data_IF_972084248719
#
_entry.id   IF_972084248719
#
_cell.length_a   1.000
_cell.length_b   1.000
_cell.length_c   1.000
_cell.angle_alpha   90.00
_cell.angle_beta   90.00
_cell.angle_gamma   90.00
#
_symmetry.space_group_name_H-M   'P 1'
#
loop_
_entity.id
_entity.type
_entity.pdbx_description
1 polymer ?
#
# COMPACT_ATOMS: atom_id res chain seq x y z
N UNK A 1 -22.40 12.06 15.39
CA UNK A 1 -23.35 11.57 16.51
C UNK A 1 -22.88 11.53 17.54
N UNK A 2 -22.48 12.49 18.38
CA UNK A 2 -21.65 12.52 20.08
C UNK A 2 -22.49 11.39 20.53
N UNK A 3 -21.44 10.32 21.48
CA UNK A 3 -21.75 9.58 22.29
C UNK A 3 -22.03 9.89 23.64
N UNK A 4 -23.51 9.44 23.82
CA UNK A 4 -23.68 10.08 25.21
C UNK A 4 -23.37 9.62 26.54
N UNK A 5 -23.12 10.65 27.43
CA UNK A 5 -22.49 9.67 28.71
C UNK A 5 -23.34 8.40 29.24
N UNK A 6 -24.25 8.36 28.65
CA UNK A 6 -24.96 7.24 29.21
C UNK A 6 -24.47 5.93 28.25
N UNK A 7 -24.29 6.10 27.08
CA UNK A 7 -23.44 4.90 25.97
C UNK A 7 -22.01 4.70 26.61
N UNK A 8 -21.48 5.59 27.15
CA UNK A 8 -20.16 5.75 28.19
C UNK A 8 -19.80 4.73 29.48
N UNK A 9 -20.99 5.22 30.43
CA UNK A 9 -21.50 4.01 30.99
C UNK A 9 -21.72 2.59 31.05
N UNK A 10 -22.39 2.68 29.65
CA UNK A 10 -22.88 0.84 29.49
C UNK A 10 -21.69 0.12 28.70
N UNK A 11 -20.83 1.18 28.13
CA UNK A 11 -19.22 0.16 27.65
C UNK A 11 -18.21 -0.03 28.64
N UNK A 12 -18.04 0.54 29.92
CA UNK A 12 -17.28 0.44 31.12
C UNK A 12 -17.96 -1.08 31.93
N UNK A 13 -19.05 -1.40 31.77
CA UNK A 13 -19.21 -2.26 32.06
C UNK A 13 -18.57 -3.80 31.60
N UNK A 14 -17.68 -4.20 31.50
CA UNK A 14 -17.30 -5.64 31.05
C UNK A 14 -15.67 -5.92 30.64
N UNK A 15 -14.91 -4.74 30.29
CA UNK A 15 -13.56 -5.05 29.92
C UNK A 15 -12.67 -6.12 30.80
N UNK A 16 -12.22 -7.04 30.93
CA UNK A 16 -11.63 -7.74 31.90
C UNK A 16 -9.75 -7.10 31.18
N UNK A 17 -9.29 -6.58 32.39
CA UNK A 17 -7.90 -6.68 32.20
C UNK A 17 -6.92 -7.24 30.90
N UNK A 18 -6.50 -6.63 30.09
CA UNK A 18 -5.59 -7.24 29.64
C UNK A 18 -4.71 -8.47 30.02
N UNK A 19 -4.97 -9.97 29.75
CA UNK A 19 -4.50 -10.99 30.66
C UNK A 19 -3.36 -11.72 29.70
N UNK A 20 -2.44 -11.77 29.78
CA UNK A 20 -0.89 -12.01 28.43
C UNK A 20 -0.94 -13.50 28.88
N UNK A 21 -1.62 -14.54 29.81
CA UNK A 21 -1.96 -16.05 29.88
C UNK A 21 -2.80 -16.59 29.42
N UNK A 22 -3.63 -16.27 28.72
CA UNK A 22 -5.13 -16.26 27.83
C UNK A 22 -4.79 -16.98 26.53
N UNK A 23 -5.59 -17.84 26.42
CA UNK A 23 -5.33 -18.80 25.44
C UNK A 23 -5.10 -18.16 23.83
N UNK A 24 -5.74 -17.09 23.76
CA UNK A 24 -6.03 -16.31 22.70
C UNK A 24 -4.66 -15.57 22.21
N UNK A 25 -3.85 -15.04 23.32
CA UNK A 25 -2.53 -14.42 23.66
C UNK A 25 -1.26 -15.59 23.03
N UNK A 26 -1.68 -16.66 23.81
CA UNK A 26 -0.75 -17.91 22.91
C UNK A 26 -0.74 -18.11 21.41
N UNK A 27 -2.01 -17.78 20.90
CA UNK A 27 -2.29 -18.30 19.86
C UNK A 27 -1.58 -17.25 18.66
N UNK A 28 -1.71 -16.38 18.92
CA UNK A 28 -1.43 -14.66 18.36
C UNK A 28 0.01 -14.87 18.57
N UNK A 29 0.62 -15.12 19.91
CA UNK A 29 2.46 -15.22 19.79
C UNK A 29 3.14 -16.50 18.99
N UNK A 30 2.13 -17.70 18.74
CA UNK A 30 2.81 -18.78 17.94
C UNK A 30 2.58 -18.32 16.33
N UNK A 31 1.34 -17.43 16.25
CA UNK A 31 1.74 -17.38 14.60
C UNK A 31 2.26 -15.99 14.37
N UNK A 32 3.06 -15.47 15.09
CA UNK A 32 3.65 -14.43 15.69
C UNK A 32 5.48 -14.60 15.22
N UNK A 33 5.97 -15.81 16.47
CA UNK A 33 6.82 -16.81 16.00
C UNK A 33 7.16 -17.59 15.18
N UNK A 34 6.20 -18.16 13.87
CA UNK A 34 6.30 -18.78 12.71
C UNK A 34 6.58 -17.79 11.81
N UNK A 35 6.65 -16.65 12.00
CA UNK A 35 7.53 -15.08 11.00
C UNK A 35 8.85 -15.79 11.27
N UNK A 36 9.27 -15.42 12.35
CA UNK A 36 10.77 -15.69 12.56
C UNK A 36 11.32 -16.61 11.97
N UNK A 37 12.99 -16.11 11.57
CA UNK A 37 14.17 -16.85 11.31
C UNK A 37 14.95 -17.25 12.60
N UNK A 38 15.36 -18.49 12.65
CA UNK A 38 16.42 -18.76 13.84
C UNK A 38 18.04 -18.81 12.83
N UNK A 39 18.03 -18.63 11.56
CA UNK A 39 19.17 -18.59 11.27
C UNK A 39 19.32 -17.56 9.91
N UNK A 40 20.07 -17.01 9.37
CA UNK A 40 20.68 -16.16 8.13
C UNK A 40 21.02 -14.72 8.83
N UNK A 41 21.10 -13.91 7.98
CA UNK A 41 22.00 -12.38 8.53
C UNK A 41 20.30 -11.77 9.20
N UNK A 42 19.37 -12.14 8.94
CA UNK A 42 18.58 -11.75 10.14
C UNK A 42 17.80 -12.70 11.09
N UNK A 43 17.82 -12.11 12.49
CA UNK A 43 17.68 -13.15 13.54
C UNK A 43 16.46 -13.21 13.92
N UNK A 44 15.81 -13.78 14.95
CA UNK A 44 14.74 -13.06 15.86
C UNK A 44 14.85 -13.86 16.75
N UNK A 45 15.13 -13.85 18.14
CA UNK A 45 15.07 -14.37 19.01
C UNK A 45 14.20 -14.36 20.28
N UNK A 46 13.51 -15.28 21.08
CA UNK A 46 12.35 -14.63 22.02
C UNK A 46 13.42 -14.08 23.01
N UNK A 47 13.16 -13.53 23.94
CA UNK A 47 13.78 -12.34 24.99
C UNK A 47 12.64 -11.95 26.00
N UNK A 48 12.40 -13.78 26.65
CA UNK A 48 11.06 -13.35 27.43
C UNK A 48 9.70 -12.99 26.98
N UNK A 49 8.96 -11.66 27.16
CA UNK A 49 7.90 -11.56 26.88
C UNK A 49 8.32 -10.87 25.16
N UNK A 50 9.26 -10.52 24.77
CA UNK A 50 9.62 -9.83 24.08
C UNK A 50 10.33 -10.33 22.39
N UNK A 51 11.12 -10.28 21.62
CA UNK A 51 11.88 -10.48 21.03
C UNK A 51 12.90 -9.98 20.39
N UNK A 52 14.17 -10.51 20.70
CA UNK A 52 15.72 -9.92 19.93
C UNK A 52 15.72 -9.86 18.81
N UNK A 53 16.45 -8.90 18.29
CA UNK A 53 16.81 -9.34 16.63
C UNK A 53 18.27 -8.59 16.68
N UNK A 54 18.97 -9.80 15.84
CA UNK A 54 20.23 -9.77 16.09
C UNK A 54 20.58 -9.93 13.86
N UNK A 55 20.69 -8.65 13.61
CA UNK A 55 21.58 -8.14 12.50
C UNK A 55 23.08 -9.01 12.16
N UNK A 56 23.31 -9.43 11.22
CA UNK A 56 24.88 -9.40 10.76
C UNK A 56 25.37 -8.04 9.69
N UNK A 57 26.27 -7.55 10.80
CA UNK A 57 26.66 -6.07 10.69
C UNK A 57 27.26 -6.38 8.95
N UNK A 58 28.13 -7.21 8.96
CA UNK A 58 28.63 -7.59 7.71
C UNK A 58 27.89 -7.61 6.64
N UNK A 59 26.97 -8.16 6.92
CA UNK A 59 25.87 -8.40 5.45
C UNK A 59 24.97 -7.33 5.20
N UNK A 60 24.51 -6.80 6.06
CA UNK A 60 23.79 -5.16 6.17
C UNK A 60 24.54 -4.02 5.65
N UNK A 61 26.18 -3.80 6.30
CA UNK A 61 26.71 -2.75 6.05
C UNK A 61 26.85 -2.54 4.30
N UNK A 62 26.44 -3.71 3.57
CA UNK A 62 26.09 -3.19 2.11
C UNK A 62 25.10 -2.25 1.31
N UNK A 63 23.99 -2.56 2.46
CA UNK A 63 22.73 -1.78 2.00
C UNK A 63 22.92 -0.75 2.98
N UNK A 64 21.52 0.26 2.18
CA UNK A 64 21.07 1.55 2.61
C UNK A 64 20.23 1.50 2.82
N UNK A 65 19.74 2.06 4.17
CA UNK A 65 18.72 1.50 5.66
C UNK A 65 17.75 2.26 4.74
N UNK A 66 16.25 2.26 4.81
CA UNK A 66 14.86 3.15 4.78
C UNK A 66 13.76 2.51 5.77
N UNK A 67 12.71 3.35 6.29
CA UNK A 67 11.41 2.87 7.13
C UNK A 67 10.30 3.66 6.36
N UNK A 68 9.61 3.01 6.37
CA UNK A 68 8.22 3.54 5.81
C UNK A 68 7.05 3.26 6.93
N UNK A 69 5.99 4.02 7.21
CA UNK A 69 4.86 3.77 8.12
C UNK A 69 3.73 4.28 7.53
N UNK A 70 2.69 3.46 7.67
CA UNK A 70 1.32 4.25 7.63
C UNK A 70 0.44 3.68 7.95
N UNK A 71 -0.82 3.93 7.90
CA UNK A 71 -2.10 3.65 8.43
C UNK A 71 -3.06 2.55 7.33
N UNK A 72 -4.30 2.71 8.03
CA UNK A 72 -5.11 1.40 7.13
C UNK A 72 -6.32 3.12 7.11
N UNK A 73 -6.29 3.58 8.03
CA UNK A 73 -7.33 4.66 7.69
C UNK A 73 -8.95 4.60 8.13
N UNK A 74 -9.67 5.54 6.99
CA UNK A 74 -10.85 4.98 7.22
C UNK A 74 -11.41 3.80 6.55
N UNK A 75 -10.41 3.12 6.02
CA UNK A 75 -11.01 1.57 5.44
C UNK A 75 -11.21 1.00 6.51
N UNK A 76 -9.99 1.06 7.86
CA UNK A 76 -11.21 0.57 8.97
C UNK A 76 -11.76 0.22 9.83
N UNK A 77 -12.49 1.22 9.47
CA UNK A 77 -14.21 1.12 10.17
C UNK A 77 -15.00 0.48 9.00
N UNK A 78 -14.31 0.26 7.66
CA UNK A 78 -15.24 -0.68 6.82
C UNK A 78 -15.47 -1.40 6.82
N UNK A 79 -14.06 -2.25 7.24
CA UNK A 79 -13.39 -3.48 7.44
C UNK A 79 -14.13 -4.28 8.67
N UNK A 80 -14.14 -3.22 9.67
CA UNK A 80 -14.72 -3.82 10.66
C UNK A 80 -16.27 -4.11 10.38
N UNK A 81 -17.09 -3.30 9.92
CA UNK A 81 -18.72 -3.32 9.62
C UNK A 81 -18.95 -4.66 8.67
N UNK A 82 -18.13 -4.69 7.95
CA UNK A 82 -17.64 -5.79 6.62
C UNK A 82 -17.53 -7.48 7.48
N UNK A 83 -16.65 -7.18 8.44
CA UNK A 83 -16.56 -8.38 9.02
C UNK A 83 -14.99 -9.15 8.36
N UNK A 84 -14.13 -8.15 7.66
CA UNK A 84 -13.31 -8.22 6.53
C UNK A 84 -12.02 -7.81 7.02
N UNK A 85 -11.46 -8.08 8.46
CA UNK A 85 -9.75 -7.66 8.95
C UNK A 85 -9.04 -8.08 8.00
N UNK A 86 -8.76 -9.40 7.68
CA UNK A 86 -7.80 -10.03 6.81
C UNK A 86 -7.47 -9.60 5.57
N UNK A 87 -8.55 -8.47 5.23
CA UNK A 87 -8.35 -7.90 4.03
C UNK A 87 -7.74 -6.42 4.32
N UNK A 88 -8.30 -6.23 5.61
CA UNK A 88 -7.79 -4.29 6.41
C UNK A 88 -5.98 -4.92 6.59
N UNK A 89 -5.56 -5.83 7.06
CA UNK A 89 -4.60 -6.20 7.25
C UNK A 89 -3.13 -6.37 5.72
N UNK A 90 -4.09 -6.45 4.59
CA UNK A 90 -3.71 -6.26 3.40
C UNK A 90 -4.14 -4.85 3.26
N UNK A 91 -4.40 -4.26 3.22
CA UNK A 91 -4.64 -2.79 2.50
C UNK A 91 -3.08 -1.92 3.55
N UNK A 92 -2.78 -2.20 4.66
CA UNK A 92 -2.30 -1.71 5.46
C UNK A 92 -0.41 -2.09 5.26
N UNK A 93 -0.91 -3.17 4.95
CA UNK A 93 0.82 -3.90 4.49
C UNK A 93 1.05 -2.93 2.70
N UNK A 94 -0.04 -3.17 1.87
CA UNK A 94 0.27 -2.66 0.40
C UNK A 94 0.94 -1.30 0.79
N UNK A 95 0.37 -0.19 1.52
CA UNK A 95 0.68 1.16 2.03
C UNK A 95 2.02 1.45 2.61
N UNK A 96 2.21 0.31 3.14
CA UNK A 96 3.95 0.81 3.97
C UNK A 96 5.19 -0.35 2.73
N UNK A 97 4.78 -0.85 2.09
CA UNK A 97 5.52 -2.37 2.02
C UNK A 97 6.05 -1.63 0.03
N UNK A 98 4.86 -0.68 -0.14
CA UNK A 98 4.80 -0.48 -1.83
C UNK A 98 5.27 0.92 -2.01
N UNK A 99 5.59 1.76 -0.44
CA UNK A 99 5.88 3.02 -0.70
C UNK A 99 7.55 2.66 -0.28
N UNK A 100 7.99 1.61 -0.09
CA UNK A 100 9.56 1.10 0.47
C UNK A 100 9.82 0.46 -0.49
N UNK A 101 8.82 0.18 -1.34
CA UNK A 101 9.56 -0.61 -2.91
C UNK A 101 9.85 0.51 -3.69
N UNK A 102 9.57 2.05 -4.00
CA UNK A 102 9.66 3.21 -4.86
C UNK A 102 10.63 3.29 -4.47
N UNK A 103 12.11 2.90 -3.27
CA UNK A 103 13.37 3.10 -3.09
C UNK A 103 13.98 2.01 -3.18
N UNK A 104 13.69 1.10 -4.36
CA UNK A 104 14.63 -0.25 -5.21
C UNK A 104 14.40 -1.49 -5.06
N UNK A 105 14.81 -2.22 -5.51
CA UNK A 105 14.43 -3.74 -5.25
C UNK A 105 14.60 -3.76 -3.05
N UNK A 106 13.93 -3.76 -2.77
CA UNK A 106 13.90 -3.44 -1.40
C UNK A 106 13.58 -4.88 -0.56
N UNK A 107 14.61 -5.44 0.69
CA UNK A 107 14.59 -6.12 1.18
C UNK A 107 14.05 -5.90 2.35
N UNK A 108 12.96 -6.45 3.07
CA UNK A 108 12.10 -6.02 3.93
C UNK A 108 12.43 -6.90 5.45
N UNK A 109 13.19 -7.21 5.96
CA UNK A 109 13.09 -8.39 6.96
C UNK A 109 12.48 -8.08 8.18
N UNK A 110 11.65 -7.09 8.56
CA UNK A 110 10.78 -6.63 9.91
C UNK A 110 9.49 -6.07 9.51
N UNK A 111 9.02 -6.03 10.39
CA UNK A 111 7.63 -4.98 10.67
C UNK A 111 7.44 -5.07 12.18
N UNK A 112 6.27 -3.76 12.05
CA UNK A 112 5.93 -3.61 13.98
C UNK A 112 4.18 -3.22 13.34
N UNK A 113 3.57 -3.76 14.16
CA UNK A 113 2.30 -3.55 13.85
C UNK A 113 1.71 -2.60 14.96
N UNK A 114 1.08 -1.68 14.80
CA UNK A 114 0.07 -0.94 16.33
C UNK A 114 -1.47 -1.27 15.94
N UNK A 115 -2.35 -2.42 16.43
CA UNK A 115 -3.70 -2.39 16.40
C UNK A 115 -4.61 -1.34 17.62
N UNK A 116 -5.51 -0.71 16.80
CA UNK A 116 -6.42 0.15 17.64
C UNK A 116 -7.27 -0.20 17.40
N UNK A 117 -8.19 -0.69 18.50
CA UNK A 117 -10.16 -1.20 18.40
C UNK A 117 -10.89 -0.82 19.13
N UNK A 118 -11.90 -0.58 18.85
CA UNK A 118 -13.07 0.30 19.93
C UNK A 118 -13.63 -0.56 20.71
N UNK A 119 -12.99 -1.86 20.76
CA UNK A 119 -13.82 -3.09 21.90
C UNK A 119 -13.17 -4.22 21.95
N UNK A 120 -12.46 -4.74 22.92
CA UNK A 120 -11.78 -6.38 22.92
C UNK A 120 -12.77 -7.01 21.97
N UNK A 121 -12.09 -7.74 21.28
CA UNK A 121 -12.54 -8.37 20.07
C UNK A 121 -11.46 -9.43 19.54
N UNK A 122 -11.43 -10.74 19.95
CA UNK A 122 -10.24 -11.60 20.08
C UNK A 122 -10.33 -12.06 18.71
N UNK A 123 -11.54 -12.42 17.88
CA UNK A 123 -11.58 -12.82 16.16
C UNK A 123 -11.08 -11.76 15.60
N UNK A 124 -11.22 -10.42 16.01
CA UNK A 124 -10.84 -9.26 14.30
C UNK A 124 -9.72 -9.17 14.49
N UNK A 125 -8.94 -9.26 16.04
CA UNK A 125 -7.36 -8.76 16.03
C UNK A 125 -6.66 -10.14 15.45
N UNK A 126 -6.91 -11.25 15.85
CA UNK A 126 -6.66 -12.87 15.83
C UNK A 126 -6.68 -12.49 14.08
N UNK A 127 -7.66 -11.98 13.02
CA UNK A 127 -7.84 -11.85 11.71
C UNK A 127 -6.52 -11.24 11.67
N UNK A 128 -6.89 -10.01 11.72
CA UNK A 128 -5.33 -9.15 11.58
C UNK A 128 -3.99 -9.69 11.53
N UNK A 129 -4.26 -10.14 12.70
CA UNK A 129 -2.63 -10.76 13.03
C UNK A 129 -2.31 -11.57 12.17
N UNK A 130 -2.96 -12.26 11.58
CA UNK A 130 -3.24 -13.55 10.75
C UNK A 130 -3.01 -13.29 9.70
N UNK A 131 -3.56 -12.37 8.85
CA UNK A 131 -3.61 -11.55 7.69
C UNK A 131 -1.95 -10.85 7.62
N UNK A 132 -1.60 -10.37 8.24
CA UNK A 132 0.44 -10.03 8.36
C UNK A 132 0.78 -10.80 8.46
N UNK A 133 0.65 -12.34 9.00
CA UNK A 133 1.52 -13.12 9.12
C UNK A 133 1.71 -14.02 8.03
N UNK A 134 0.29 -14.13 7.35
CA UNK A 134 0.27 -15.02 5.61
C UNK A 134 1.23 -13.61 4.80
N UNK A 135 0.68 -12.42 5.03
CA UNK A 135 1.87 -11.49 3.71
C UNK A 135 2.83 -11.23 3.66
N UNK A 136 3.70 -11.78 5.77
CA UNK A 136 4.64 -12.03 5.67
C UNK A 136 6.01 -13.11 4.74
N UNK A 137 4.88 -14.12 5.00
CA UNK A 137 5.03 -15.62 4.20
C UNK A 137 4.97 -15.30 2.57
N UNK A 138 4.08 -14.66 1.96
CA UNK A 138 4.16 -14.36 0.50
C UNK A 138 4.76 -13.42 0.15
N UNK A 139 5.31 -12.42 0.90
CA UNK A 139 6.44 -11.64 0.41
C UNK A 139 7.28 -11.42 0.72
N UNK A 140 8.32 -13.06 1.08
CA UNK A 140 9.28 -13.27 1.67
C UNK A 140 10.53 -13.00 0.93
N UNK A 141 11.58 -12.51 1.71
CA UNK A 141 12.53 -11.64 1.42
C UNK A 141 13.70 -12.74 0.84
N UNK A 142 14.45 -12.40 -0.18
CA UNK A 142 15.41 -13.53 -0.34
C UNK A 142 16.89 -13.35 -0.10
N UNK A 143 17.67 -13.72 0.28
CA UNK A 143 19.44 -13.01 0.89
C UNK A 143 19.82 -13.15 -0.33
N UNK A 144 21.01 -13.00 -0.14
CA UNK A 144 22.48 -13.15 -1.78
C UNK A 144 22.23 -14.55 -1.97
N UNK A 145 21.96 -15.67 -0.96
CA UNK A 145 22.45 -16.94 -0.62
C UNK A 145 21.51 -17.47 -1.83
N UNK A 146 20.01 -16.95 -1.70
CA UNK A 146 18.77 -17.27 -2.19
C UNK A 146 17.73 -18.12 -1.42
N UNK A 147 18.40 -17.94 -0.48
CA UNK A 147 17.15 -18.40 0.98
C UNK A 147 16.16 -17.47 1.14
N UNK A 148 14.86 -17.74 1.01
CA UNK A 148 13.87 -17.40 1.16
C UNK A 148 13.58 -17.05 2.94
N UNK A 149 13.30 -15.74 3.58
CA UNK A 149 12.84 -15.39 4.76
C UNK A 149 11.56 -14.54 4.49
N UNK A 150 10.79 -15.30 5.55
CA UNK A 150 9.55 -14.28 5.89
C UNK A 150 9.85 -12.81 6.33
N UNK A 151 9.05 -11.97 5.89
CA UNK A 151 8.92 -10.46 7.42
C UNK A 151 8.69 -10.96 8.09
N UNK A 152 9.48 -10.19 9.47
CA UNK A 152 9.61 -10.91 10.75
C UNK A 152 8.92 -9.75 11.20
N UNK A 153 7.26 -10.43 12.19
CA UNK A 153 6.47 -9.34 13.04
C UNK A 153 7.50 -9.30 14.27
N UNK A 154 8.39 -8.43 14.47
CA UNK A 154 9.38 -8.13 15.95
C UNK A 154 8.53 -7.49 16.71
N UNK A 155 7.77 -6.40 16.41
CA UNK A 155 6.83 -6.49 17.89
C UNK A 155 5.53 -5.77 17.36
N UNK A 156 4.82 -5.59 18.50
CA UNK A 156 3.04 -5.08 17.84
C UNK A 156 2.70 -5.18 19.56
N UNK A 157 2.11 -4.28 19.35
CA UNK A 157 0.95 -3.54 20.51
C UNK A 157 -0.53 -3.22 20.11
N UNK A 158 -1.67 -3.61 20.67
CA UNK A 158 -3.35 -3.55 20.79
C UNK A 158 -3.56 -2.83 21.81
N UNK A 159 -4.18 -1.59 21.27
CA UNK A 159 -4.88 -1.10 22.12
C UNK A 159 -6.51 -0.76 21.76
N UNK A 160 -7.47 -1.06 23.11
CA UNK A 160 -8.66 -0.81 23.49
C UNK A 160 -9.27 0.56 23.90
N UNK A 161 -9.42 1.38 22.74
CA UNK A 161 -10.24 2.73 22.43
C UNK A 161 -11.39 2.94 22.28
N UNK A 162 -12.36 3.07 23.63
CA UNK A 162 -13.75 3.33 22.94
C UNK A 162 -14.04 4.43 22.28
N UNK A 163 -12.82 5.91 22.01
CA UNK A 163 -12.93 6.99 20.93
C UNK A 163 -13.09 6.63 19.89
N UNK A 164 -12.56 5.50 19.61
CA UNK A 164 -12.33 4.68 17.81
C UNK A 164 -13.33 4.21 17.68
N UNK A 165 -13.69 4.50 16.11
CA UNK A 165 -14.51 3.50 15.40
C UNK A 165 -14.48 2.63 14.78
N UNK A 166 -14.06 1.32 14.93
CA UNK A 166 -13.91 0.18 14.40
C UNK A 166 -12.71 -0.35 14.80
N UNK A 167 -11.78 -0.18 13.56
CA UNK A 167 -10.23 -0.49 14.66
C UNK A 167 -9.45 0.62 13.43
N UNK A 168 -8.01 0.63 13.53
CA UNK A 168 -7.33 0.94 13.41
C UNK A 168 -5.71 -0.06 13.13
N UNK A 169 -5.31 0.29 12.02
CA UNK A 169 -3.76 -1.14 11.90
C UNK A 169 -2.79 0.49 11.24
N UNK A 170 -1.93 0.59 12.66
CA UNK A 170 -0.54 0.98 12.18
C UNK A 170 0.52 0.14 12.21
N UNK A 171 1.54 0.30 10.68
CA UNK A 171 2.01 -0.89 10.50
C UNK A 171 3.21 -0.08 10.20
N UNK A 172 4.62 -0.20 11.02
CA UNK A 172 5.98 0.02 10.21
C UNK A 172 6.58 -0.98 9.82
N UNK A 173 7.48 -0.57 9.12
CA UNK A 173 8.49 -1.63 8.16
C UNK A 173 10.31 -0.91 8.03
N UNK A 174 10.57 -1.91 8.41
CA UNK A 174 12.66 -1.32 7.82
C UNK A 174 12.86 -2.05 6.26
N UNK A 175 13.55 -1.18 5.49
CA UNK A 175 13.77 -1.90 4.28
C UNK A 175 14.96 -1.18 4.01
N UNK A 176 15.70 -2.51 3.00
CA UNK A 176 17.34 -2.38 2.84
C UNK A 176 17.34 -2.30 1.39
N UNK A 177 18.02 -1.30 0.96
CA UNK A 177 18.40 -1.17 -0.94
C UNK A 177 20.14 -1.66 -1.19
N UNK A 178 20.28 -2.27 -1.64
CA UNK A 178 22.02 -2.46 -2.19
C UNK A 178 22.32 -1.21 -2.51
N UNK A 179 23.55 -0.35 -1.36
CA UNK A 179 24.30 0.65 -2.05
C UNK A 179 24.47 0.75 -3.68
N UNK A 180 23.80 1.92 -4.18
CA UNK A 180 24.31 2.01 -5.44
C UNK A 180 23.06 1.43 -6.61
N UNK A 181 22.23 1.10 -5.67
CA UNK A 181 21.46 0.47 -6.94
C UNK A 181 20.10 0.76 -6.17
N UNK A 182 20.09 2.05 -4.92
CA UNK A 182 18.69 3.13 -5.33
C UNK A 182 17.93 3.54 -6.39
N UNK A 183 16.89 3.65 -6.28
CA UNK A 183 15.89 4.01 -7.93
C UNK A 183 16.24 5.47 -7.10
N UNK A 184 16.52 6.88 -7.56
CA UNK A 184 16.79 7.87 -7.20
C UNK A 184 15.73 8.56 -8.37
N UNK A 185 15.24 9.58 -8.14
CA UNK A 185 13.89 10.16 -9.32
C UNK A 185 15.10 10.65 -10.29
N UNK A 186 15.21 10.16 -11.32
CA UNK A 186 16.52 10.83 -12.10
C UNK A 186 15.67 10.90 -13.65
N UNK A 187 14.15 11.00 -14.15
CA UNK A 187 13.87 10.94 -15.18
C UNK A 187 14.13 11.65 -15.88
N UNK A 188 14.19 11.62 -17.45
CA UNK A 188 14.40 11.94 -18.98
C UNK A 188 13.84 12.25 -19.70
N UNK A 189 13.86 13.09 -20.46
CA UNK A 189 13.38 13.23 -21.96
C UNK A 189 13.21 12.18 -22.41
N UNK A 190 11.99 11.73 -22.74
CA UNK A 190 11.98 10.43 -23.94
C UNK A 190 12.15 9.21 -22.95
N UNK A 191 11.69 9.28 -21.54
CA UNK A 191 11.49 7.91 -20.75
C UNK A 191 10.03 7.85 -20.91
N UNK A 192 9.47 6.62 -20.85
CA UNK A 192 8.42 5.84 -20.46
C UNK A 192 8.01 6.07 -19.47
N UNK A 193 6.62 5.89 -19.57
CA UNK A 193 5.72 5.97 -18.29
C UNK A 193 4.88 4.91 -18.38
N UNK A 194 5.23 3.57 -17.42
CA UNK A 194 4.30 2.91 -17.23
C UNK A 194 3.34 2.85 -15.69
N UNK A 195 2.35 2.66 -16.15
CA UNK A 195 1.18 2.61 -14.90
C UNK A 195 0.58 0.91 -14.67
N UNK A 196 0.51 0.31 -13.54
CA UNK A 196 0.32 -0.67 -13.24
C UNK A 196 -1.40 -0.93 -12.59
N UNK A 197 -2.26 -1.56 -13.25
CA UNK A 197 -3.61 -1.48 -12.99
C UNK A 197 -3.80 -1.12 -11.24
N UNK A 198 -4.15 -0.48 -10.62
CA UNK A 198 -5.26 -0.78 -9.09
C UNK A 198 -6.70 -1.68 -9.45
N UNK A 199 -7.31 -2.13 -8.54
CA UNK A 199 -8.18 -3.54 -8.33
C UNK A 199 -9.24 -3.02 -7.75
N UNK A 200 -9.26 -1.46 -7.55
CA UNK A 200 -10.72 -0.52 -7.26
C UNK A 200 -10.00 0.54 -6.42
N UNK A 201 -10.82 1.67 -5.35
CA UNK A 201 -10.31 2.51 -4.34
C UNK A 201 -8.50 2.36 -3.80
N UNK A 202 -8.52 1.23 -3.80
CA UNK A 202 -7.58 0.81 -2.76
C UNK A 202 -7.53 1.61 -1.02
N UNK A 203 -7.24 2.57 -0.70
CA UNK A 203 -6.87 2.81 0.61
C UNK A 203 -7.40 4.32 0.43
N UNK A 204 -7.59 5.12 -0.62
CA UNK A 204 -7.30 6.24 -0.89
C UNK A 204 -9.44 7.09 -1.31
N UNK A 205 -9.59 8.80 -1.01
CA UNK A 205 -10.54 8.76 -1.18
C UNK A 205 -11.83 8.21 -0.38
N UNK A 206 -11.26 7.18 0.50
CA UNK A 206 -12.63 6.98 1.03
C UNK A 206 -13.39 8.04 1.78
N UNK A 207 -12.78 8.80 2.32
CA UNK A 207 -13.61 10.20 3.02
C UNK A 207 -14.52 10.87 2.19
N UNK A 208 -14.03 10.82 1.05
CA UNK A 208 -14.88 11.16 0.07
C UNK A 208 -16.37 10.69 -0.31
N UNK A 209 -16.25 9.31 -0.01
CA UNK A 209 -17.43 8.02 -0.49
C UNK A 209 -18.14 8.01 0.69
N UNK A 210 -17.33 7.63 1.81
CA UNK A 210 -18.06 8.11 3.39
C UNK A 210 -19.05 9.33 3.49
N UNK A 211 -18.63 10.48 3.16
CA UNK A 211 -19.51 11.56 3.55
C UNK A 211 -20.50 11.60 2.25
N UNK A 212 -20.23 11.22 0.43
CA UNK A 212 -21.23 11.25 -0.16
C UNK A 212 -22.35 10.30 -0.09
N UNK A 213 -22.10 8.74 0.38
CA UNK A 213 -22.48 7.34 0.49
C UNK A 213 -23.25 7.74 1.86
N UNK A 214 -22.24 7.91 2.75
CA UNK A 214 -23.09 7.30 4.50
C UNK A 214 -24.30 8.34 4.70
N UNK A 215 -23.32 9.80 4.73
CA UNK A 215 -23.62 10.79 5.20
C UNK A 215 -24.26 11.56 4.92
N UNK A 216 -24.56 11.95 3.89
CA UNK A 216 -25.15 12.50 2.57
C UNK A 216 -26.62 11.79 2.23
N UNK A 217 -26.12 10.85 1.76
CA UNK A 217 -27.68 10.11 1.00
C UNK A 217 -28.03 9.03 1.72
N UNK A 218 -27.66 8.96 3.36
CA UNK A 218 -27.94 8.23 4.17
C UNK A 218 -28.21 6.55 3.88
N UNK A 219 -27.02 6.23 2.64
CA UNK A 219 -27.19 4.77 2.34
C UNK A 219 -26.19 3.96 3.06
N UNK A 220 -26.45 2.62 3.52
CA UNK A 220 -25.68 1.71 4.29
C UNK A 220 -24.97 0.67 3.07
N UNK A 221 -23.95 -0.22 3.73
CA UNK A 221 -22.80 -0.96 3.17
C UNK A 221 -23.46 -2.19 2.59
N UNK A 222 -24.30 -2.71 2.41
CA UNK A 222 -25.34 -3.35 2.04
C UNK A 222 -26.26 -3.13 0.67
N UNK A 223 -25.99 -1.30 0.30
CA UNK A 223 -26.80 -0.89 -0.60
C UNK A 223 -25.67 -2.12 -2.05
N UNK A 224 -26.57 -2.33 -3.03
CA UNK A 224 -26.24 -2.63 -4.52
C UNK A 224 -26.47 -1.67 -5.46
N UNK A 225 -24.65 -1.47 -5.69
CA UNK A 225 -24.67 -0.68 -7.06
C UNK A 225 -25.19 -1.40 -8.07
N UNK A 226 -25.03 -0.45 -9.13
CA UNK A 226 -25.84 -0.61 -10.58
C UNK A 226 -25.33 -1.70 -11.29
N UNK A 227 -23.66 -2.13 -11.23
CA UNK A 227 -22.87 -2.83 -11.27
C UNK A 227 -22.89 -4.45 -10.49
N UNK A 228 -23.42 -4.39 -9.73
CA UNK A 228 -23.99 -5.94 -8.91
C UNK A 228 -23.18 -5.55 -7.47
N UNK A 229 -22.23 -5.47 -6.66
CA UNK A 229 -21.76 -5.61 -5.86
C UNK A 229 -22.45 -4.42 -4.72
N UNK A 230 -22.25 -4.87 -3.62
CA UNK A 230 -22.99 -4.03 -2.70
C UNK A 230 -21.59 -2.55 -2.39
N UNK A 231 -21.89 -1.59 -1.66
CA UNK A 231 -20.99 -0.46 -1.50
C UNK A 231 -19.89 -0.95 -0.67
N UNK A 232 -19.96 -1.88 0.13
CA UNK A 232 -19.41 -2.53 1.62
C UNK A 232 -18.34 -3.21 0.79
N UNK A 233 -18.47 -4.03 -0.27
CA UNK A 233 -17.85 -5.43 -1.19
C UNK A 233 -16.98 -4.10 -1.96
N UNK A 234 -17.63 -3.30 -2.30
CA UNK A 234 -16.72 -2.50 -2.99
C UNK A 234 -15.56 -1.43 -2.50
N UNK A 235 -15.88 -0.93 -1.31
CA UNK A 235 -14.98 -0.26 -0.69
C UNK A 235 -14.14 -0.63 0.31
N UNK A 236 -14.25 -2.14 0.40
CA UNK A 236 -13.45 -3.07 1.06
C UNK A 236 -12.65 -3.78 0.31
N UNK A 237 -12.63 -3.86 -1.27
CA UNK A 237 -11.54 -4.84 -1.61
C UNK A 237 -9.96 -3.86 -1.40
N UNK A 238 -9.84 -4.79 -1.09
CA UNK A 238 -8.07 -5.16 -0.82
C UNK A 238 -7.46 -4.58 -1.54
N UNK A 239 -6.21 -3.67 -1.23
CA UNK A 239 -4.98 -3.10 -2.05
C UNK A 239 -4.57 -3.60 -2.69
N UNK A 240 -4.07 -3.66 -3.93
CA UNK A 240 -3.37 -4.72 -4.69
C UNK A 240 -1.70 -4.57 -4.36
N UNK A 241 -1.11 -5.20 -3.87
CA UNK A 241 0.51 -5.45 -3.13
C UNK A 241 0.98 -5.52 -4.13
N UNK A 242 2.50 -4.71 -4.44
CA UNK A 242 3.16 -4.32 -6.04
C UNK A 242 4.48 -4.82 -5.68
N UNK A 243 4.80 -4.95 -4.55
CA UNK A 243 6.31 -5.40 -4.03
C UNK A 243 6.85 -6.73 -4.94
N UNK A 244 5.61 -7.70 -4.96
CA UNK A 244 6.59 -8.86 -5.07
C UNK A 244 6.93 -8.68 -6.59
N UNK A 245 6.21 -7.71 -7.94
CA UNK A 245 6.63 -7.53 -8.88
C UNK A 245 7.51 -6.46 -9.05
N UNK A 246 7.05 -5.61 -8.52
CA UNK A 246 8.21 -4.56 -8.41
C UNK A 246 10.26 -5.16 -8.29
N UNK A 247 10.06 -6.18 -6.95
CA UNK A 247 10.69 -6.51 -7.21
C UNK A 247 11.61 -7.57 -8.47
N UNK A 248 10.55 -8.22 -9.32
CA UNK A 248 10.83 -9.01 -10.01
C UNK A 248 11.73 -8.05 -11.43
N UNK A 249 10.84 -6.81 -11.44
CA UNK A 249 11.56 -6.20 -12.74
C UNK A 249 12.24 -5.53 -12.35
N UNK A 250 12.84 -5.06 -11.27
CA UNK A 250 14.27 -4.32 -10.82
C UNK A 250 14.99 -5.15 -10.93
N UNK A 251 15.26 -6.67 -10.29
CA UNK A 251 16.08 -8.23 -10.54
C UNK A 251 16.22 -8.19 -12.49
N UNK A 252 15.29 -8.25 -13.31
CA UNK A 252 15.45 -8.10 -14.59
C UNK A 252 16.14 -7.27 -15.22
N UNK A 253 15.88 -5.90 -14.70
CA UNK A 253 16.87 -4.85 -15.52
C UNK A 253 18.35 -4.72 -14.62
N UNK A 254 18.58 -5.38 -14.14
CA UNK A 254 20.34 -5.80 -13.98
C UNK A 254 20.53 -6.68 -15.40
N UNK A 255 20.66 -5.49 -15.97
CA UNK A 255 21.29 -5.63 -17.78
C UNK A 255 23.26 -5.78 -17.73
N UNK A 256 23.63 -6.74 -17.94
CA UNK A 256 25.12 -6.74 -18.43
C UNK A 256 25.92 -6.34 -16.79
N UNK A 257 25.18 -6.48 -15.60
CA UNK A 257 26.09 -6.01 -14.45
C UNK A 257 25.52 -4.42 -13.73
N UNK A 258 24.70 -4.08 -14.83
CA UNK A 258 24.60 -2.62 -14.81
C UNK A 258 23.52 -2.76 -13.52
N UNK A 259 23.24 -1.65 -12.47
CA UNK A 259 22.16 -1.63 -11.52
C UNK A 259 20.87 -1.24 -12.61
N UNK A 260 20.07 -2.02 -11.90
CA UNK A 260 18.32 -1.23 -12.50
C UNK A 260 17.90 -0.08 -12.45
N UNK A 261 18.57 0.86 -11.83
CA UNK A 261 18.52 2.74 -11.80
C UNK A 261 19.50 3.07 -12.74
N UNK A 262 19.82 2.09 -14.08
CA UNK A 262 20.10 2.65 -14.98
C UNK A 262 18.99 2.52 -16.28
N UNK A 263 18.25 1.89 -15.95
CA UNK A 263 16.88 1.88 -17.23
C UNK A 263 15.41 2.07 -16.12
N UNK A 264 15.62 1.58 -14.80
CA UNK A 264 14.35 2.57 -14.05
C UNK A 264 14.46 3.68 -13.26
N UNK A 265 14.08 4.89 -13.59
CA UNK A 265 14.44 6.13 -13.22
C UNK A 265 13.18 6.93 -12.73
N UNK A 266 12.44 6.24 -11.98
CA UNK A 266 11.27 6.51 -10.93
C UNK A 266 10.06 5.39 -10.55
N UNK A 267 9.71 5.56 -9.47
CA UNK A 267 8.35 5.17 -9.76
C UNK A 267 7.57 6.21 -8.32
N UNK A 268 6.57 5.45 -8.28
CA UNK A 268 5.47 5.95 -7.18
C UNK A 268 4.21 4.94 -6.75
N UNK A 269 3.76 5.06 -5.95
CA UNK A 269 2.77 4.37 -5.35
C UNK A 269 1.46 5.72 -5.04
N UNK A 270 0.97 5.32 -5.93
CA UNK A 270 -0.35 6.31 -6.30
C UNK A 270 -1.42 6.05 -5.09
N UNK A 271 -0.58 6.70 -4.05
CA UNK A 271 -1.78 6.48 -2.73
C UNK A 271 -2.60 8.18 -2.82
N UNK A 272 -2.63 8.88 -1.38
CA UNK A 272 -2.97 9.96 -1.20
C UNK A 272 -2.23 10.82 -2.44
N UNK A 273 -3.36 12.09 -2.58
CA UNK A 273 -2.60 12.93 -3.76
C UNK A 273 -3.24 12.35 -5.33
N UNK A 274 -3.47 10.97 -5.33
CA UNK A 274 -4.02 10.37 -6.86
C UNK A 274 -2.94 10.59 -7.51
N UNK A 275 -3.27 10.67 -9.01
CA UNK A 275 -2.37 10.78 -9.95
C UNK A 275 -1.24 11.94 -10.43
N UNK A 276 -2.26 13.26 -9.40
CA UNK A 276 -1.43 14.14 -9.21
C UNK A 276 0.06 14.35 -8.69
N UNK A 277 0.55 13.20 -7.62
CA UNK A 277 1.04 12.50 -6.90
C UNK A 277 2.58 11.96 -7.94
N UNK A 278 2.52 12.27 -9.24
CA UNK A 278 3.28 12.06 -10.12
C UNK A 278 4.23 13.35 -9.89
N UNK A 279 4.03 13.98 -9.68
CA UNK A 279 5.02 15.31 -9.47
C UNK A 279 5.63 15.19 -8.81
N UNK A 280 5.87 14.39 -7.64
CA UNK A 280 7.21 13.78 -6.83
C UNK A 280 8.02 13.34 -7.92
N UNK A 281 7.79 12.69 -8.75
CA UNK A 281 8.93 12.37 -9.89
C UNK A 281 9.65 13.31 -10.98
N UNK A 282 9.00 14.95 -11.08
CA UNK A 282 9.91 15.73 -11.66
C UNK A 282 10.84 16.15 -10.06
N UNK A 283 10.61 16.26 -8.85
CA UNK A 283 11.29 16.68 -7.66
C UNK A 283 11.87 18.20 -8.36
N UNK A 284 10.99 18.92 -8.66
CA UNK A 284 11.13 20.24 -8.40
C UNK A 284 11.97 20.70 -9.79
N UNK A 285 12.53 19.90 -10.52
CA UNK A 285 12.84 20.29 -12.26
C UNK A 285 12.00 21.05 -12.75
N UNK A 286 12.76 22.07 -13.56
CA UNK A 286 11.82 22.98 -14.49
C UNK A 286 12.01 22.99 -16.36
N UNK A 287 12.65 21.73 -16.34
CA UNK A 287 12.94 21.27 -17.63
C UNK A 287 12.35 19.96 -18.36
N UNK A 288 11.52 19.20 -17.28
CA UNK A 288 10.57 18.42 -17.72
C UNK A 288 9.26 18.41 -17.11
N UNK A 289 8.61 17.66 -18.34
CA UNK A 289 6.99 17.65 -18.22
C UNK A 289 6.93 16.13 -17.90
N UNK A 290 6.17 15.57 -17.00
CA UNK A 290 5.20 14.37 -17.45
C UNK A 290 4.00 14.08 -18.68
N UNK A 291 3.69 13.97 -18.93
CA UNK A 291 2.54 13.47 -19.88
C UNK A 291 2.00 11.96 -19.85
N UNK A 292 0.55 12.07 -19.38
CA UNK A 292 -0.52 11.16 -19.15
C UNK A 292 -1.09 11.00 -20.16
N UNK A 293 -1.28 10.25 -21.13
CA UNK A 293 -2.39 9.86 -22.43
C UNK A 293 -3.80 9.22 -22.29
N UNK A 294 -4.53 9.30 -22.36
CA UNK A 294 -6.18 8.98 -22.20
C UNK A 294 -6.00 7.42 -23.13
N UNK A 295 -5.24 7.47 -24.21
CA UNK A 295 -5.11 6.04 -24.55
C UNK A 295 -3.86 4.51 -24.34
N UNK A 296 -4.44 4.43 -22.84
CA UNK A 296 -4.57 3.08 -22.51
C UNK A 296 -5.45 2.66 -22.31
N UNK A 297 -4.98 0.93 -21.81
CA UNK A 297 -5.93 0.06 -21.28
C UNK A 297 -6.16 0.34 -19.99
N UNK A 298 -5.49 1.02 -18.94
CA UNK A 298 -6.02 1.39 -17.56
C UNK A 298 -7.15 2.40 -18.07
N UNK A 299 -8.23 1.44 -17.48
CA UNK A 299 -9.23 2.73 -17.87
C UNK A 299 -9.95 2.53 -15.89
N UNK A 300 -10.65 3.38 -15.85
CA UNK A 300 -11.08 4.08 -14.10
C UNK A 300 -12.23 3.24 -14.31
N UNK A 301 -12.02 2.47 -12.38
CA UNK A 301 -12.68 1.42 -12.76
C UNK A 301 -14.79 1.82 -12.72
N UNK A 302 -15.37 1.55 -12.90
CA UNK A 302 -16.93 1.51 -12.29
C UNK A 302 -17.71 1.93 -11.00
N UNK A 303 -16.70 2.26 -9.78
CA UNK A 303 -16.45 2.95 -8.47
C UNK A 303 -16.54 4.64 -9.04
N UNK A 304 -15.43 4.87 -10.02
CA UNK A 304 -15.06 5.86 -9.60
C UNK A 304 -15.90 6.58 -11.24
N UNK A 305 -16.43 5.95 -12.05
CA UNK A 305 -17.41 6.34 -13.09
C UNK A 305 -18.26 6.86 -12.27
N UNK A 306 -19.10 6.48 -11.80
CA UNK A 306 -19.78 6.36 -10.50
C UNK A 306 -19.84 7.64 -9.57
N UNK A 307 -18.64 7.68 -9.32
CA UNK A 307 -18.20 9.39 -8.56
C UNK A 307 -18.59 10.55 -9.76
N UNK A 308 -18.09 10.55 -10.25
CA UNK A 308 -17.83 11.27 -11.44
C UNK A 308 -19.36 11.71 -12.16
N UNK A 309 -20.35 11.02 -11.58
CA UNK A 309 -21.61 10.75 -12.38
C UNK A 309 -22.18 10.97 -11.43
N UNK A 310 -22.29 11.18 -10.20
CA UNK A 310 -23.32 10.93 -9.23
C UNK A 310 -23.39 12.16 -8.00
N UNK A 311 -22.09 12.59 -8.09
CA UNK A 311 -21.75 13.04 -7.02
C UNK A 311 -20.72 14.45 -7.77
N UNK A 312 -20.36 14.52 -8.74
CA UNK A 312 -19.93 15.32 -9.76
C UNK A 312 -18.77 16.12 -8.89
N UNK A 313 -17.73 15.74 -8.66
CA UNK A 313 -16.52 16.24 -8.27
C UNK A 313 -15.72 16.75 -9.37
N UNK A 314 -14.73 17.89 -9.27
CA UNK A 314 -14.37 18.66 -10.36
C UNK A 314 -13.47 17.27 -11.10
N UNK A 315 -12.81 17.73 -12.22
CA UNK A 315 -11.98 17.31 -12.81
C UNK A 315 -10.36 16.95 -11.71
N UNK A 316 -10.39 18.05 -11.47
CA UNK A 316 -9.17 18.33 -10.40
C UNK A 316 -9.04 17.19 -9.19
N UNK A 317 -10.61 17.33 -8.71
CA UNK A 317 -10.47 16.74 -7.28
C UNK A 317 -10.28 14.90 -7.58
N UNK A 318 -10.97 14.44 -8.77
CA UNK A 318 -11.31 13.58 -9.19
C UNK A 318 -9.48 12.52 -9.57
N UNK A 319 -8.66 13.84 -9.86
CA UNK A 319 -7.29 13.08 -10.42
C UNK A 319 -6.55 13.38 -9.31
N UNK A 320 -6.95 13.89 -7.94
CA UNK A 320 -6.22 14.20 -6.85
C UNK A 320 -6.67 13.47 -5.77
N UNK A 321 -7.96 13.05 -5.77
CA UNK A 321 -8.17 12.04 -4.42
C UNK A 321 -8.10 10.84 -4.87
N UNK A 322 -8.51 10.11 -6.00
CA UNK A 322 -8.61 8.66 -6.88
C UNK A 322 -7.06 8.40 -7.64
N UNK A 323 -7.34 7.05 -7.81
CA UNK A 323 -5.97 6.40 -8.51
C UNK A 323 -6.63 5.82 -9.81
N UNK A 324 -7.93 6.52 -9.93
CA UNK A 324 -8.80 6.25 -11.21
C UNK A 324 -7.94 4.79 -12.20
N UNK A 325 -7.82 4.08 -11.62
CA UNK A 325 -7.71 2.62 -12.86
C UNK A 325 -5.76 2.44 -12.35
N UNK A 326 -5.32 3.14 -11.71
CA UNK A 326 -3.77 3.05 -11.62
C UNK A 326 -3.21 3.60 -10.31
N UNK A 327 -2.99 2.10 -9.75
CA UNK A 327 -2.33 1.97 -7.99
C UNK A 327 -0.59 2.24 -8.32
N UNK A 328 -0.01 2.30 -9.11
CA UNK A 328 1.87 2.31 -8.90
C UNK A 328 2.42 2.71 -10.27
N UNK A 329 3.41 3.49 -10.56
CA UNK A 329 3.85 3.94 -11.58
C UNK A 329 5.42 3.42 -11.53
N UNK A 330 5.90 3.15 -12.86
CA UNK A 330 7.38 3.30 -12.96
C UNK A 330 7.73 3.98 -14.47
N UNK A 331 8.57 4.27 -14.32
CA UNK A 331 9.31 5.15 -15.32
C UNK A 331 10.73 4.50 -15.82
N UNK A 332 10.45 4.25 -17.06
CA UNK A 332 12.10 3.68 -17.77
C UNK A 332 12.03 4.05 -18.84
N UNK A 333 13.90 3.76 -19.11
CA UNK A 333 14.30 4.44 -20.34
C UNK A 333 13.27 3.75 -21.53
N UNK A 334 13.72 4.47 -22.79
CA UNK A 334 12.75 3.65 -24.43
C UNK A 334 12.89 2.48 -24.58
N UNK A 335 14.49 2.27 -24.06
CA UNK A 335 15.30 0.73 -24.64
C UNK A 335 14.52 -0.57 -24.08
N UNK A 336 14.12 -0.33 -22.81
CA UNK A 336 13.63 -1.43 -21.72
C UNK A 336 12.21 -1.27 -21.98
N UNK A 337 11.31 -0.62 -22.66
CA UNK A 337 9.85 -0.65 -21.91
C UNK A 337 8.96 -1.96 -22.43
N UNK A 338 9.59 -2.72 -23.70
CA UNK A 338 8.92 -4.17 -23.92
C UNK A 338 9.02 -5.20 -23.01
N UNK A 339 10.40 -5.21 -22.65
CA UNK A 339 10.69 -5.97 -21.38
C UNK A 339 10.41 -5.75 -20.09
N UNK A 340 10.00 -4.43 -20.06
CA UNK A 340 9.27 -3.89 -18.28
C UNK A 340 8.23 -4.65 -18.60
N UNK A 341 6.97 -3.99 -19.54
CA UNK A 341 5.88 -5.04 -19.69
C UNK A 341 5.52 -6.25 -19.52
N UNK A 342 6.39 -6.92 -20.30
CA UNK A 342 6.43 -8.28 -20.35
C UNK A 342 6.58 -9.38 -18.97
N UNK A 343 7.76 -8.51 -18.33
CA UNK A 343 7.54 -8.79 -16.52
C UNK A 343 6.11 -8.63 -16.17
N UNK A 344 5.89 -7.26 -16.02
CA UNK A 344 5.40 -6.81 -14.83
C UNK A 344 3.36 -7.23 -15.54
N UNK A 345 3.45 -7.73 -16.47
CA UNK A 345 1.84 -8.02 -17.04
C UNK A 345 2.29 -9.88 -16.45
N UNK A 346 3.06 -10.25 -15.79
CA UNK A 346 3.20 -11.32 -15.68
C UNK A 346 2.45 -11.12 -14.38
N UNK A 347 1.97 -10.23 -13.56
CA UNK A 347 2.12 -9.89 -12.17
C UNK A 347 0.53 -9.41 -12.50
N UNK A 348 1.06 -7.91 -13.23
CA UNK A 348 -0.80 -7.39 -12.60
C UNK A 348 -1.01 -6.90 -14.35
N UNK A 349 -2.12 -6.29 -14.40
CA UNK A 349 -1.86 -5.72 -15.63
C UNK A 349 -1.49 -4.23 -16.19
N UNK A 350 -0.67 -4.37 -16.84
CA UNK A 350 0.94 -3.08 -17.20
C UNK A 350 0.21 -2.30 -18.38
N UNK A 351 0.41 -1.20 -18.97
CA UNK A 351 0.34 -0.27 -20.03
C UNK A 351 0.98 0.83 -19.75
N UNK A 352 1.47 1.10 -21.29
CA UNK A 352 2.08 2.48 -21.33
C UNK A 352 1.34 3.71 -21.04
N UNK A 353 1.29 4.43 -20.04
CA UNK A 353 0.28 5.45 -19.64
C UNK A 353 0.92 6.73 -20.36
N UNK A 354 2.04 6.95 -20.63
CA UNK A 354 2.95 8.37 -20.86
C UNK A 354 4.31 8.53 -21.53
N UNK A 355 4.29 9.48 -21.27
CA UNK A 355 5.97 9.86 -21.53
C UNK A 355 6.58 11.12 -20.42
N UNK A 356 8.12 10.91 -20.70
CA UNK A 356 8.46 12.70 -19.51
C UNK A 356 8.83 12.91 -21.25
N UNK A 357 8.56 14.47 -21.40
CA UNK A 357 8.67 15.44 -22.77
C UNK A 357 9.67 16.49 -21.68
N UNK A 358 9.97 17.58 -22.69
CA UNK A 358 10.86 18.88 -22.75
C UNK A 358 9.45 19.51 -21.73
N UNK A 359 9.71 20.59 -20.89
CA UNK A 359 8.82 20.89 -20.35
C UNK A 359 8.98 22.36 -19.29
N UNK A 360 8.28 22.61 -18.39
CA UNK A 360 8.86 23.05 -17.05
C UNK A 360 7.94 22.66 -15.63
N UNK A 361 8.29 21.55 -15.61
CA UNK A 361 8.05 21.05 -14.52
C UNK A 361 6.62 20.46 -13.83
N UNK A 362 5.72 20.13 -14.74
CA UNK A 362 4.35 20.42 -14.82
C UNK A 362 3.96 19.01 -15.11
N UNK A 363 2.89 18.02 -14.63
CA UNK A 363 2.07 17.06 -14.70
C UNK A 363 1.24 17.14 -15.25
N UNK A 364 0.74 16.83 -16.81
CA UNK A 364 -0.43 16.99 -17.69
C UNK A 364 -0.71 15.73 -17.87
N UNK A 365 -2.14 15.46 -17.34
CA UNK A 365 -3.17 14.58 -17.18
C UNK A 365 -4.30 14.75 -18.40
N UNK A 366 -4.51 13.94 -19.97
CA UNK A 366 -5.58 14.12 -20.52
C UNK A 366 -7.14 13.07 -19.85
N UNK A 367 -7.63 13.84 -19.25
CA UNK A 367 -8.63 13.28 -18.75
C UNK A 367 -9.34 12.33 -19.19
N UNK A 368 -9.59 11.07 -18.66
CA UNK A 368 -10.27 9.47 -18.93
C UNK A 368 -12.17 9.87 -18.72
N UNK A 369 -12.60 10.80 -17.99
CA UNK A 369 -14.07 11.35 -17.92
C UNK A 369 -14.19 12.88 -18.86
N UNK A 370 -13.56 13.56 -19.44
CA UNK A 370 -13.73 14.64 -20.20
C UNK A 370 -13.15 14.79 -21.47
N UNK A 371 -13.07 15.69 -22.27
CA UNK A 371 -12.38 15.52 -23.56
C UNK A 371 -11.39 17.19 -23.15
N UNK A 372 -10.15 17.28 -21.65
CA UNK A 372 -9.90 18.02 -21.18
C UNK A 372 -8.83 17.79 -20.80
N UNK A 373 -7.64 18.62 -20.74
CA UNK A 373 -6.08 18.41 -20.12
C UNK A 373 -6.25 19.35 -18.71
N UNK A 374 -5.99 18.03 -17.58
CA UNK A 374 -5.37 18.99 -16.31
C UNK A 374 -4.14 19.15 -16.20
N UNK A 375 -3.40 20.40 -15.63
CA UNK A 375 -2.61 20.52 -15.19
C UNK A 375 -2.05 20.48 -13.87
N UNK A 376 -0.88 19.32 -13.17
CA UNK A 376 -0.82 20.20 -11.97
C UNK A 376 0.66 20.49 -11.80
#
# INVERSE_FOLDING_TARGET
MFVTARDMKARNSGALPYDPTKPFNEQTREIIKATHSLEGPFVVKPDGKRFRVERDSQYWSRYSEASAVDGIGTKGLLHYRMGTQKEGAKDVFAMVADDLAESGRVIIPQMVDHIIIQREDHARIFGIVQGLADLSKEHAWKAEDGKAYPIAIVAGETAILSTVQGFEVGLVMTGFVRKGHEITTDIGKGDVIIGLASNGVHSNGLSFFRNEIFEKRGLDLDYKLPWGPSIGEELTRPTTVYLSGIRDILEAMKIDNAPANMYVHGMVHITGGGLSKLKELINGRDDVDIKISKNHSLEPHEIFRYAHREFKPSQEEMYTWFNNGIGYVIVVHKTVVAEALAILNMHFKADVIGSVTEGTGKVRINSMYENSELVF
#
